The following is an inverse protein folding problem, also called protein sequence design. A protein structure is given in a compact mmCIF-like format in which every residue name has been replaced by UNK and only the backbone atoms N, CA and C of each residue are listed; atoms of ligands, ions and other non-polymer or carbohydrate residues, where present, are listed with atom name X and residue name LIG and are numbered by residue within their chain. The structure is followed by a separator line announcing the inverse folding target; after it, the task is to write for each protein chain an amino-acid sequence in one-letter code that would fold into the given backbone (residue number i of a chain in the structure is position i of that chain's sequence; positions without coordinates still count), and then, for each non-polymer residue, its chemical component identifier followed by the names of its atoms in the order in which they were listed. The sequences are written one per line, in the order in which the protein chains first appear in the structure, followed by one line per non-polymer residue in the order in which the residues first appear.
data_IF_745502095650
#
_entry.id   IF_745502095650
#
_cell.length_a   1.000
_cell.length_b   1.000
_cell.length_c   1.000
_cell.angle_alpha   90.00
_cell.angle_beta   90.00
_cell.angle_gamma   90.00
#
_symmetry.space_group_name_H-M   'P 1'
#
loop_
_entity.id
_entity.type
_entity.pdbx_description
1 polymer ?
#
# COMPACT_ATOMS: atom_id res chain seq x y z
N UNK A 1 -22.45 11.03 -30.93
CA UNK A 1 -21.71 12.68 -30.91
C UNK A 1 -20.51 12.69 -30.84
N UNK A 2 -19.73 12.97 -31.56
CA UNK A 2 -18.18 13.43 -31.27
C UNK A 2 -18.55 14.82 -30.21
N UNK A 3 -18.36 14.82 -28.68
CA UNK A 3 -18.64 15.68 -27.96
C UNK A 3 -17.19 16.65 -28.18
N UNK A 4 -16.21 17.46 -28.91
CA UNK A 4 -15.30 18.38 -28.76
C UNK A 4 -15.51 19.38 -28.31
N UNK A 5 -14.71 20.23 -27.46
CA UNK A 5 -14.38 21.31 -27.22
C UNK A 5 -14.30 22.78 -28.45
N UNK A 6 -15.23 23.35 -28.54
CA UNK A 6 -15.45 24.68 -29.43
C UNK A 6 -14.92 25.85 -28.59
N UNK A 7 -13.76 26.21 -29.32
CA UNK A 7 -13.11 27.85 -29.08
C UNK A 7 -14.42 28.57 -29.55
N UNK A 8 -14.84 29.86 -28.75
CA UNK A 8 -15.62 30.51 -29.05
C UNK A 8 -15.03 31.86 -29.73
N UNK A 9 -15.75 32.06 -31.18
CA UNK A 9 -15.18 33.25 -31.89
C UNK A 9 -14.88 34.49 -31.17
N UNK A 10 -13.91 35.31 -31.27
CA UNK A 10 -13.55 36.56 -30.93
C UNK A 10 -13.31 36.58 -29.08
N UNK A 11 -12.95 35.10 -28.34
CA UNK A 11 -12.41 35.01 -26.89
C UNK A 11 -11.68 33.82 -26.99
N UNK A 12 -10.61 34.31 -26.07
CA UNK A 12 -10.11 33.19 -25.35
C UNK A 12 -10.57 32.13 -24.32
N UNK A 13 -11.79 31.84 -24.39
CA UNK A 13 -12.77 31.09 -23.61
C UNK A 13 -13.11 30.20 -24.36
N UNK A 14 -13.17 28.58 -23.90
CA UNK A 14 -13.68 27.57 -24.41
C UNK A 14 -15.08 27.22 -23.75
N UNK A 15 -16.05 26.62 -24.79
CA UNK A 15 -17.31 26.04 -24.37
C UNK A 15 -16.71 24.56 -24.54
N UNK A 16 -17.34 23.81 -22.99
CA UNK A 16 -16.94 22.45 -22.78
C UNK A 16 -18.74 21.79 -22.42
N UNK A 17 -18.85 21.01 -22.86
CA UNK A 17 -20.28 20.12 -22.33
C UNK A 17 -20.35 20.21 -20.85
N UNK A 18 -21.23 20.21 -20.68
CA UNK A 18 -21.65 19.89 -19.01
C UNK A 18 -21.62 18.74 -18.77
N UNK A 19 -21.36 17.69 -19.47
CA UNK A 19 -21.62 16.00 -19.28
C UNK A 19 -19.55 15.85 -19.55
N UNK A 20 -18.84 16.43 -20.12
CA UNK A 20 -17.77 16.53 -20.07
C UNK A 20 -17.00 17.43 -18.61
N UNK A 21 -17.63 18.24 -18.53
CA UNK A 21 -17.32 18.77 -16.73
C UNK A 21 -17.68 18.02 -15.63
N UNK A 22 -18.85 17.20 -16.01
CA UNK A 22 -18.94 16.37 -14.61
C UNK A 22 -18.19 15.29 -14.32
N UNK A 23 -18.00 14.44 -15.98
CA UNK A 23 -16.63 13.49 -15.87
C UNK A 23 -15.30 14.25 -15.51
N UNK A 24 -15.07 15.56 -15.87
CA UNK A 24 -14.08 15.72 -15.20
C UNK A 24 -13.79 15.91 -13.41
N UNK A 25 -14.83 16.84 -13.17
CA UNK A 25 -15.10 16.75 -11.86
C UNK A 25 -15.20 15.07 -11.04
N UNK A 26 -16.20 14.45 -11.75
CA UNK A 26 -15.98 13.16 -11.38
C UNK A 26 -14.29 12.17 -11.10
N UNK A 27 -13.90 12.63 -11.86
CA UNK A 27 -11.76 11.93 -12.18
C UNK A 27 -11.38 12.77 -11.29
N UNK A 28 -11.41 13.74 -10.60
CA UNK A 28 -10.39 14.09 -9.71
C UNK A 28 -11.01 13.33 -8.29
N UNK A 29 -12.64 12.33 -7.97
CA UNK A 29 -13.01 11.60 -7.52
C UNK A 29 -12.54 10.60 -7.33
N UNK A 30 -11.37 10.08 -6.95
CA UNK A 30 -11.04 8.85 -6.68
C UNK A 30 -12.03 7.54 -6.64
N UNK A 31 -11.65 6.54 -7.33
CA UNK A 31 -13.19 6.00 -7.34
C UNK A 31 -12.90 5.61 -6.21
N UNK A 32 -13.69 5.00 -5.04
CA UNK A 32 -13.52 4.42 -3.62
C UNK A 32 -12.72 4.20 -2.85
N UNK A 33 -12.43 5.54 -2.65
CA UNK A 33 -12.04 6.61 -0.99
C UNK A 33 -13.13 7.77 -0.73
N UNK A 34 -12.74 6.89 0.51
CA UNK A 34 -14.09 7.87 1.75
C UNK A 34 -13.72 9.66 1.12
N UNK A 35 -14.62 10.31 0.81
CA UNK A 35 -14.86 11.82 0.86
C UNK A 35 -13.94 12.77 1.84
N UNK A 36 -12.68 12.78 1.67
CA UNK A 36 -11.80 13.34 2.37
C UNK A 36 -12.03 15.28 2.19
N UNK A 37 -11.93 16.12 2.91
CA UNK A 37 -12.60 17.64 3.51
C UNK A 37 -12.41 18.56 2.43
N UNK A 38 -11.29 17.66 1.31
CA UNK A 38 -10.71 18.75 -0.11
C UNK A 38 -12.56 18.58 -0.85
N UNK A 39 -13.66 18.29 -0.74
CA UNK A 39 -14.56 18.95 -1.83
C UNK A 39 -14.89 20.62 -1.60
N UNK A 40 -14.33 20.92 0.09
CA UNK A 40 -14.64 22.25 0.39
C UNK A 40 -13.64 23.33 -0.58
N UNK A 41 -12.51 22.78 -0.72
CA UNK A 41 -11.76 23.83 -1.21
C UNK A 41 -11.81 23.47 -3.13
N UNK A 42 -12.36 22.61 -3.49
CA UNK A 42 -12.35 22.47 -4.92
C UNK A 42 -13.78 23.57 -5.24
N UNK A 43 -14.80 23.57 -4.61
CA UNK A 43 -15.78 24.38 -4.52
C UNK A 43 -15.38 25.80 -4.69
N UNK A 44 -14.14 26.10 -4.03
CA UNK A 44 -14.18 27.27 -3.83
C UNK A 44 -13.51 28.41 -5.02
N UNK A 45 -12.82 27.73 -5.31
CA UNK A 45 -11.74 27.94 -6.84
C UNK A 45 -12.33 27.76 -8.25
N UNK A 46 -13.56 27.24 -8.14
CA UNK A 46 -14.42 26.76 -8.86
C UNK A 46 -16.13 27.39 -9.41
N UNK A 47 -15.64 28.68 -8.91
CA UNK A 47 -17.12 29.35 -8.38
C UNK A 47 -17.46 30.54 -9.78
N UNK A 48 -16.80 30.51 -10.81
CA UNK A 48 -16.79 31.66 -11.61
C UNK A 48 -17.04 30.86 -12.92
N UNK A 49 -17.73 30.10 -12.77
CA UNK A 49 -18.72 29.20 -13.78
C UNK A 49 -19.80 29.65 -14.42
N UNK A 50 -19.70 30.59 -15.42
CA UNK A 50 -21.32 30.76 -16.19
C UNK A 50 -22.16 30.10 -16.70
N UNK A 51 -22.82 29.56 -16.32
CA UNK A 51 -23.98 28.28 -16.60
C UNK A 51 -24.82 29.42 -17.91
N UNK A 52 -24.35 29.33 -19.23
CA UNK A 52 -25.34 29.51 -20.33
C UNK A 52 -26.44 28.62 -20.50
N UNK A 53 -27.78 29.16 -20.70
CA UNK A 53 -28.52 28.36 -20.77
C UNK A 53 -28.57 26.95 -22.10
N UNK A 54 -27.55 26.72 -22.91
CA UNK A 54 -27.39 25.81 -23.92
C UNK A 54 -26.28 24.59 -23.55
N UNK A 55 -26.20 24.18 -22.07
CA UNK A 55 -26.08 23.16 -22.09
C UNK A 55 -24.23 22.39 -22.41
N UNK A 56 -23.67 24.06 -22.25
CA UNK A 56 -22.40 23.91 -22.36
C UNK A 56 -21.83 25.16 -21.12
N UNK A 57 -20.53 25.10 -20.51
CA UNK A 57 -20.08 25.29 -19.98
C UNK A 57 -19.21 26.32 -20.14
N UNK A 58 -18.80 27.66 -19.87
CA UNK A 58 -17.68 28.39 -20.86
C UNK A 58 -16.59 28.73 -19.42
N UNK A 59 -15.42 28.52 -19.95
CA UNK A 59 -14.04 28.34 -18.81
C UNK A 59 -13.54 29.67 -20.25
N UNK A 60 -12.73 30.17 -19.06
CA UNK A 60 -11.51 31.18 -19.41
C UNK A 60 -10.16 30.14 -18.94
N UNK A 61 -9.07 30.73 -20.54
CA UNK A 61 -7.93 30.19 -20.12
C UNK A 61 -7.24 29.97 -18.78
N UNK A 62 -7.49 31.28 -17.96
CA UNK A 62 -6.77 30.98 -16.38
C UNK A 62 -7.49 29.78 -15.58
N UNK A 63 -8.98 29.67 -15.82
CA UNK A 63 -9.84 28.54 -15.16
C UNK A 63 -8.97 27.15 -15.78
N UNK A 64 -8.50 27.01 -17.02
CA UNK A 64 -8.49 25.68 -17.46
C UNK A 64 -7.08 24.94 -17.20
N UNK A 65 -6.31 26.17 -16.63
CA UNK A 65 -4.90 26.10 -16.37
C UNK A 65 -5.00 25.98 -14.80
N UNK A 66 -5.84 26.74 -14.28
CA UNK A 66 -5.80 26.19 -12.63
C UNK A 66 -6.37 25.16 -12.33
N UNK A 67 -7.37 24.46 -13.37
CA UNK A 67 -7.77 23.03 -12.98
C UNK A 67 -6.34 22.07 -13.63
N UNK A 68 -5.99 22.11 -14.50
CA UNK A 68 -4.92 21.76 -14.69
C UNK A 68 -3.70 21.31 -13.25
N UNK A 69 -3.32 22.66 -13.07
CA UNK A 69 -2.56 22.75 -11.93
C UNK A 69 -3.31 22.03 -10.82
N UNK A 70 -4.50 21.98 -10.32
CA UNK A 70 -5.04 21.38 -9.11
C UNK A 70 -5.02 20.38 -9.23
N UNK A 71 -5.04 19.59 -10.50
CA UNK A 71 -5.55 17.96 -10.53
C UNK A 71 -3.32 17.44 -11.02
N UNK A 72 -2.69 18.28 -11.42
CA UNK A 72 -1.32 17.48 -11.06
C UNK A 72 -0.85 17.67 -9.79
N UNK A 73 -0.73 18.68 -8.65
CA UNK A 73 -0.65 18.68 -7.24
C UNK A 73 -1.47 17.56 -6.43
N UNK A 74 -2.85 17.32 -6.84
CA UNK A 74 -3.45 16.55 -6.15
C UNK A 74 -2.72 15.40 -6.42
N UNK A 75 -2.87 14.87 -7.48
CA UNK A 75 -2.16 13.52 -8.17
C UNK A 75 -0.38 13.25 -7.83
N UNK A 76 0.13 14.13 -7.69
CA UNK A 76 1.62 14.29 -6.93
C UNK A 76 1.43 14.07 -5.48
N UNK A 77 0.23 14.59 -4.62
CA UNK A 77 0.16 14.51 -3.12
C UNK A 77 -0.34 13.52 -3.01
N UNK A 78 -1.31 12.30 -3.69
CA UNK A 78 -2.00 11.34 -3.41
C UNK A 78 -0.94 9.92 -3.58
N UNK A 79 0.32 10.30 -4.66
CA UNK A 79 1.49 9.48 -4.67
C UNK A 79 2.55 9.77 -3.91
N UNK A 80 2.50 10.72 -2.77
CA UNK A 80 3.51 11.10 -1.99
C UNK A 80 3.17 10.54 -0.91
N UNK A 81 1.51 10.19 -0.48
CA UNK A 81 0.94 9.62 0.70
C UNK A 81 0.85 8.37 0.09
N UNK A 82 0.63 7.79 -0.66
CA UNK A 82 0.64 6.05 -1.17
C UNK A 82 2.15 6.35 -0.43
N UNK A 83 3.10 6.55 -1.23
CA UNK A 83 4.63 5.98 -0.85
C UNK A 83 5.17 6.31 0.53
N UNK A 84 4.58 6.94 1.45
CA UNK A 84 4.51 7.41 3.22
C UNK A 84 3.72 6.32 3.50
N UNK A 85 2.38 5.86 3.16
CA UNK A 85 2.48 4.44 3.59
C UNK A 85 2.89 3.45 3.46
N UNK A 86 3.60 3.27 1.72
CA UNK A 86 4.13 2.15 1.58
C UNK A 86 5.72 2.35 2.35
N UNK A 87 6.56 3.00 2.30
CA UNK A 87 7.43 3.48 3.27
C UNK A 87 6.80 2.90 5.29
N UNK A 88 6.19 3.43 5.63
CA UNK A 88 5.69 3.03 7.13
C UNK A 88 5.54 1.39 7.39
N UNK A 89 4.81 0.86 6.12
CA UNK A 89 4.57 -0.76 6.30
C UNK A 89 5.93 -1.39 6.07
N UNK A 90 6.94 -0.67 5.05
CA UNK A 90 7.82 -1.49 5.34
C UNK A 90 8.79 -1.49 6.55
N UNK A 91 9.09 -0.01 7.45
CA UNK A 91 9.50 0.18 8.59
C UNK A 91 8.81 -0.90 9.80
N UNK A 92 7.66 -0.78 9.60
CA UNK A 92 6.77 -1.96 10.64
C UNK A 92 7.03 -3.22 10.21
N UNK A 93 7.19 -3.78 8.82
CA UNK A 93 7.56 -5.00 8.49
C UNK A 93 9.10 -5.49 9.05
N UNK A 94 9.69 -4.65 9.16
CA UNK A 94 11.24 -4.79 9.11
C UNK A 94 11.45 -4.65 10.88
N UNK A 95 10.56 -4.06 11.46
CA UNK A 95 10.77 -4.22 12.80
C UNK A 95 10.05 -5.66 13.51
N UNK A 96 9.16 -6.39 13.03
CA UNK A 96 8.43 -7.42 12.73
C UNK A 96 9.54 -8.79 12.82
N UNK A 97 10.38 -8.22 11.28
CA UNK A 97 11.65 -9.28 11.22
C UNK A 97 12.79 -9.36 12.70
N UNK A 98 13.09 -7.63 12.70
CA UNK A 98 13.95 -7.65 14.09
C UNK A 98 13.55 -8.31 15.33
N UNK A 99 12.09 -8.29 15.91
CA UNK A 99 11.15 -8.87 16.83
C UNK A 99 10.96 -10.23 16.73
N UNK A 100 10.81 -10.88 15.73
CA UNK A 100 10.95 -12.41 15.54
C UNK A 100 12.22 -12.74 15.43
N UNK A 101 13.70 -12.45 15.02
CA UNK A 101 14.83 -13.26 15.75
C UNK A 101 15.42 -12.60 16.56
N UNK A 102 14.93 -11.85 17.58
CA UNK A 102 14.93 -11.18 18.93
C UNK A 102 14.63 -12.53 19.71
N UNK A 103 13.43 -12.65 20.08
CA UNK A 103 12.38 -14.00 20.47
C UNK A 103 12.49 -15.32 20.30
N UNK A 104 13.44 -15.34 18.79
CA UNK A 104 13.39 -16.56 18.85
C UNK A 104 14.70 -17.33 18.92
N UNK A 105 15.81 -16.46 19.28
CA UNK A 105 17.21 -16.07 19.24
C UNK A 105 17.70 -17.33 20.36
N UNK A 106 16.62 -16.65 21.13
CA UNK A 106 16.73 -17.65 22.70
C UNK A 106 16.37 -19.03 22.88
N UNK A 107 16.17 -19.87 21.72
CA UNK A 107 15.74 -21.28 22.06
C UNK A 107 17.23 -21.55 21.13
N UNK A 108 18.20 -22.24 21.73
CA UNK A 108 19.20 -22.67 21.46
C UNK A 108 19.18 -23.74 20.40
N UNK A 109 18.19 -24.78 20.61
CA UNK A 109 17.72 -25.36 19.42
C UNK A 109 17.19 -24.97 17.74
N UNK A 110 17.07 -23.48 17.92
CA UNK A 110 16.72 -22.83 16.80
C UNK A 110 18.10 -22.55 16.42
N UNK A 111 18.07 -22.97 14.91
CA UNK A 111 19.43 -22.98 14.28
C UNK A 111 19.76 -21.40 13.28
N UNK A 112 18.58 -21.44 12.30
CA UNK A 112 18.58 -20.03 11.62
C UNK A 112 16.85 -19.92 10.81
N UNK A 113 16.71 -18.45 11.01
CA UNK A 113 15.24 -18.50 10.43
C UNK A 113 15.15 -17.59 9.22
N UNK A 114 14.74 -18.27 8.50
CA UNK A 114 14.48 -17.56 7.48
C UNK A 114 13.12 -16.84 6.94
N UNK A 115 12.87 -15.98 5.97
CA UNK A 115 11.67 -15.35 5.56
C UNK A 115 11.24 -15.11 4.12
N UNK A 116 10.11 -15.47 3.87
CA UNK A 116 9.78 -15.31 2.80
C UNK A 116 8.21 -14.68 2.28
N UNK A 117 8.84 -13.56 1.43
CA UNK A 117 7.07 -13.10 1.69
C UNK A 117 6.50 -12.98 -0.02
N UNK A 118 5.13 -13.91 0.43
CA UNK A 118 4.25 -13.98 -0.86
C UNK A 118 3.33 -13.19 -0.98
N UNK A 119 2.61 -12.12 -1.54
CA UNK A 119 2.09 -11.69 -1.67
C UNK A 119 1.94 -10.34 -0.54
N UNK A 120 0.81 -10.64 0.48
CA UNK A 120 0.63 -10.15 1.50
C UNK A 120 1.06 -10.72 2.68
N UNK A 121 1.54 -11.85 2.37
CA UNK A 121 1.66 -13.13 3.62
C UNK A 121 3.21 -13.04 3.59
N UNK A 122 4.07 -12.80 4.74
CA UNK A 122 4.99 -13.78 5.46
C UNK A 122 5.23 -14.73 5.97
N UNK A 123 6.20 -15.77 5.11
CA UNK A 123 6.37 -17.18 5.83
C UNK A 123 7.53 -16.81 6.62
N UNK A 124 7.69 -17.85 7.90
CA UNK A 124 8.92 -17.79 8.83
C UNK A 124 9.05 -19.08 8.90
N UNK A 125 10.27 -19.38 8.50
CA UNK A 125 10.84 -20.58 7.99
C UNK A 125 11.80 -20.54 9.53
N UNK A 126 11.62 -21.30 10.83
CA UNK A 126 12.30 -21.69 11.90
C UNK A 126 13.07 -22.72 11.82
N UNK A 127 13.89 -23.01 11.58
CA UNK A 127 15.06 -24.22 11.11
C UNK A 127 15.27 -24.64 12.35
N UNK A 128 14.86 -26.02 13.01
CA UNK A 128 15.49 -26.37 14.50
C UNK A 128 16.40 -27.62 14.07
N UNK A 129 17.34 -27.11 15.03
CA UNK A 129 18.30 -28.40 15.37
C UNK A 129 18.31 -29.35 15.80
N UNK A 130 16.76 -30.01 15.86
CA UNK A 130 16.45 -31.35 16.74
C UNK A 130 16.18 -32.50 15.20
N UNK A 131 16.03 -33.38 15.80
CA UNK A 131 15.99 -34.80 14.93
C UNK A 131 14.62 -35.16 14.99
N UNK A 132 13.75 -35.07 15.90
CA UNK A 132 12.62 -35.56 17.05
C UNK A 132 11.92 -33.96 17.01
N UNK A 133 11.01 -33.97 17.48
CA UNK A 133 9.94 -32.82 17.49
C UNK A 133 9.76 -32.96 19.65
N UNK A 134 10.23 -32.00 20.27
CA UNK A 134 10.08 -32.12 21.89
C UNK A 134 8.59 -30.99 22.03
N UNK A 135 8.11 -31.65 22.85
CA UNK A 135 6.54 -31.12 23.11
C UNK A 135 6.40 -29.61 23.98
N UNK A 136 7.56 -29.41 24.89
CA UNK A 136 8.01 -28.99 25.44
C UNK A 136 8.46 -27.62 24.61
N UNK A 137 9.52 -28.07 23.73
CA UNK A 137 10.21 -26.43 22.62
C UNK A 137 9.65 -26.33 22.11
N UNK A 138 8.33 -27.27 21.49
CA UNK A 138 6.83 -26.89 20.54
C UNK A 138 6.09 -25.87 21.07
N UNK A 139 5.63 -26.25 22.50
CA UNK A 139 4.80 -25.56 23.50
C UNK A 139 5.58 -24.02 23.17
N UNK A 140 6.40 -23.68 23.89
CA UNK A 140 7.54 -22.53 23.57
C UNK A 140 7.50 -21.49 22.57
N UNK A 141 7.26 -22.59 21.39
CA UNK A 141 7.96 -21.79 19.98
C UNK A 141 6.11 -21.34 19.72
N UNK A 142 5.05 -22.35 20.33
CA UNK A 142 3.93 -21.54 19.70
C UNK A 142 3.36 -20.76 20.67
N UNK A 143 3.70 -20.11 21.67
CA UNK A 143 3.61 -19.36 22.71
C UNK A 143 4.65 -17.76 22.20
N UNK A 144 5.27 -18.23 21.70
CA UNK A 144 6.39 -16.93 21.40
C UNK A 144 5.55 -16.37 19.45
N UNK A 145 4.83 -18.14 19.02
CA UNK A 145 4.04 -17.40 18.29
C UNK A 145 2.96 -16.21 18.05
N UNK A 146 2.49 -16.68 19.23
CA UNK A 146 0.96 -15.98 19.44
C UNK A 146 1.28 -14.88 20.25
N UNK A 147 2.51 -14.21 21.09
CA UNK A 147 2.93 -13.23 21.15
C UNK A 147 3.38 -12.69 19.97
N UNK A 148 3.52 -13.18 18.75
CA UNK A 148 4.38 -12.23 17.54
C UNK A 148 2.22 -11.51 16.96
N UNK A 149 1.80 -12.85 16.81
CA UNK A 149 0.69 -12.64 15.75
C UNK A 149 -0.01 -11.19 17.06
N UNK A 150 -0.06 -11.65 18.18
CA UNK A 150 -0.64 -10.35 18.89
C UNK A 150 -0.06 -9.15 18.50
N UNK A 151 1.50 -9.10 18.84
CA UNK A 151 1.81 -7.49 18.72
C UNK A 151 1.69 -6.94 17.55
N UNK A 152 1.93 -8.14 16.46
CA UNK A 152 2.33 -7.20 15.14
C UNK A 152 0.35 -7.71 14.26
N UNK A 153 -0.85 -7.50 14.80
CA UNK A 153 -1.86 -8.38 14.60
C UNK A 153 -2.26 -7.56 13.07
N UNK A 154 -1.49 -6.62 11.99
CA UNK A 154 -1.83 -6.27 11.23
C UNK A 154 -1.27 -6.99 10.02
N UNK A 155 -0.20 -7.50 10.41
CA UNK A 155 0.70 -8.20 9.45
C UNK A 155 0.41 -9.68 9.59
N UNK A 156 -0.15 -10.41 8.26
CA UNK A 156 -0.08 -12.04 8.23
C UNK A 156 1.32 -12.76 8.06
N UNK A 157 1.21 -13.65 9.38
CA UNK A 157 2.32 -14.55 9.24
C UNK A 157 1.77 -15.75 8.81
N UNK A 158 2.90 -16.86 8.60
CA UNK A 158 2.79 -18.47 8.49
C UNK A 158 4.22 -18.75 8.83
N UNK A 159 4.46 -19.17 10.17
CA UNK A 159 5.33 -20.09 10.72
C UNK A 159 5.38 -21.44 9.97
N UNK A 160 6.86 -22.23 10.20
CA UNK A 160 6.99 -23.49 9.89
C UNK A 160 8.54 -23.93 10.47
N UNK A 161 8.12 -25.04 11.38
CA UNK A 161 9.07 -25.53 12.45
C UNK A 161 10.21 -27.04 11.82
N UNK A 162 10.52 -26.94 10.63
CA UNK A 162 10.76 -28.24 10.14
C UNK A 162 12.55 -28.04 11.22
N UNK A 163 12.90 -29.64 11.11
CA UNK A 163 13.86 -30.38 12.13
C UNK A 163 14.93 -30.44 10.96
N UNK A 164 16.05 -29.88 10.94
CA UNK A 164 17.08 -29.76 9.57
C UNK A 164 18.63 -30.51 10.38
N UNK A 165 18.59 -31.47 11.42
CA UNK A 165 19.55 -32.31 11.51
C UNK A 165 20.15 -33.17 10.34
N UNK A 166 19.41 -33.68 9.53
CA UNK A 166 19.95 -34.20 8.51
C UNK A 166 19.06 -33.81 6.87
N UNK A 167 18.56 -32.48 7.15
CA UNK A 167 17.82 -32.57 5.89
C UNK A 167 19.05 -30.93 4.94
N UNK A 168 18.92 -31.38 3.57
CA UNK A 168 19.96 -29.70 2.92
C UNK A 168 19.15 -28.97 3.15
N UNK A 169 19.16 -27.78 3.44
CA UNK A 169 18.73 -26.33 3.79
C UNK A 169 18.06 -26.15 2.07
N UNK A 170 18.62 -26.37 1.50
CA UNK A 170 17.92 -26.43 -0.05
C UNK A 170 16.93 -26.79 -0.27
N UNK A 171 16.26 -27.91 -0.14
CA UNK A 171 14.64 -28.76 -0.06
C UNK A 171 14.03 -28.13 0.73
N UNK A 172 14.65 -27.14 1.90
CA UNK A 172 13.20 -27.02 2.57
C UNK A 172 13.18 -25.22 2.49
N UNK A 173 14.06 -24.50 2.53
CA UNK A 173 13.85 -22.80 2.07
C UNK A 173 13.85 -22.55 0.51
N UNK A 174 12.91 -21.75 0.30
CA UNK A 174 13.00 -21.37 -0.85
C UNK A 174 14.16 -20.28 -1.33
N UNK A 175 14.82 -20.62 -2.31
CA UNK A 175 16.08 -19.82 -3.08
C UNK A 175 16.59 -18.05 -2.74
N UNK A 176 14.92 -17.74 -2.47
CA UNK A 176 15.16 -16.61 -2.63
C UNK A 176 14.43 -16.06 -1.36
N UNK A 177 14.41 -16.59 -0.37
CA UNK A 177 14.36 -16.45 1.11
C UNK A 177 15.28 -15.87 1.98
N UNK A 178 15.13 -14.65 2.82
CA UNK A 178 16.13 -13.81 3.37
C UNK A 178 16.32 -14.20 4.81
N UNK A 179 17.68 -14.73 5.05
CA UNK A 179 17.83 -15.11 6.31
C UNK A 179 18.32 -13.89 7.42
N UNK A 180 17.55 -14.07 8.26
CA UNK A 180 17.40 -13.03 9.43
C UNK A 180 18.18 -13.36 10.73
N UNK A 181 18.36 -14.59 11.11
CA UNK A 181 18.92 -14.92 11.83
C UNK A 181 19.84 -16.42 11.41
N UNK A 182 20.98 -16.69 11.80
CA UNK A 182 21.33 -17.82 11.57
C UNK A 182 22.40 -18.45 12.94
N UNK A 183 22.79 -19.07 13.55
CA UNK A 183 24.05 -19.90 14.42
C UNK A 183 24.74 -21.27 13.82
#
# INVERSE_FOLDING_TARGET
MDMKAKKIEDSAAYAIPLDLTKNMIASIGLQGKPPFEWEKYIKADLQTVVTSETGYQIWSPEDIFGYVRLKSELTMKVREEEKEEDQERQNVEENALFCIADKYSKYEKVKSIYVQKYRAEIQVHVLLGITEYDDDLMEDLLDTEYDIHKEFNYLSFTFLYPPVAFVDRKDIVHPEARCIFSR
#
